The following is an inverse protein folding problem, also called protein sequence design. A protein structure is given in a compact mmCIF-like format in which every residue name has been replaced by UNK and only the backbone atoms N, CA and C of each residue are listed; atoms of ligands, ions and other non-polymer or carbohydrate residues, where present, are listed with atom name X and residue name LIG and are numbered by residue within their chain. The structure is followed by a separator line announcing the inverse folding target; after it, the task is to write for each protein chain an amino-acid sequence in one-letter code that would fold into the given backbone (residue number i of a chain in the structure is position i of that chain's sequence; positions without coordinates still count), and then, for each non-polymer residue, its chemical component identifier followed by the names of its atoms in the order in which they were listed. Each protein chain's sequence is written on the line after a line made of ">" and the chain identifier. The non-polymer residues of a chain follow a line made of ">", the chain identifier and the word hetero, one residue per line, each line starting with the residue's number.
data_IF_473122728122
#
_entry.id   IF_473122728122
#
_cell.length_a   1.000
_cell.length_b   1.000
_cell.length_c   1.000
_cell.angle_alpha   90.00
_cell.angle_beta   90.00
_cell.angle_gamma   90.00
#
_symmetry.space_group_name_H-M   'P 1'
#
loop_
_entity.id
_entity.type
_entity.pdbx_description
1 polymer ?
#
# COMPACT_ATOMS: atom_id res chain seq x y z
N UNK A 1 -25.63 8.19 16.65
CA UNK A 1 -24.56 7.38 17.17
C UNK A 1 -23.89 5.87 16.99
N UNK A 2 -24.59 5.40 15.98
CA UNK A 2 -24.57 4.23 15.42
C UNK A 2 -23.23 4.04 14.50
N UNK A 3 -22.59 5.54 13.92
CA UNK A 3 -21.33 5.53 12.78
C UNK A 3 -20.44 5.11 13.74
N UNK A 4 -20.06 5.75 15.06
CA UNK A 4 -18.36 5.58 16.10
C UNK A 4 -17.97 4.25 16.33
N UNK A 5 -19.47 3.37 16.82
CA UNK A 5 -19.58 2.23 17.22
C UNK A 5 -18.65 1.13 16.05
N UNK A 6 -19.19 1.52 14.65
CA UNK A 6 -18.65 0.59 13.62
C UNK A 6 -17.34 0.81 12.93
N UNK A 7 -17.26 2.05 13.39
CA UNK A 7 -15.70 2.47 12.92
C UNK A 7 -14.47 1.87 13.97
N UNK A 8 -14.85 1.85 15.53
CA UNK A 8 -14.17 0.91 16.39
C UNK A 8 -14.01 0.15 16.56
N UNK A 9 -14.82 -1.15 15.67
CA UNK A 9 -15.06 -2.40 15.44
C UNK A 9 -14.34 -2.86 14.43
N UNK A 10 -14.02 -1.76 13.29
CA UNK A 10 -13.52 -1.98 11.94
C UNK A 10 -12.00 -1.84 12.22
N UNK A 11 -11.60 -1.05 13.15
CA UNK A 11 -10.16 -0.52 13.92
C UNK A 11 -9.54 -2.17 14.66
N UNK A 12 -10.90 -2.25 15.64
CA UNK A 12 -10.11 -3.66 16.46
C UNK A 12 -10.19 -4.85 15.06
N UNK A 13 -11.00 -4.99 14.22
CA UNK A 13 -10.49 -6.15 13.26
C UNK A 13 -9.63 -5.53 12.81
N UNK A 14 -9.17 -5.07 12.02
CA UNK A 14 -8.27 -4.88 11.39
C UNK A 14 -6.59 -4.53 11.83
N UNK A 15 -6.87 -4.04 13.37
CA UNK A 15 -5.62 -4.57 14.14
C UNK A 15 -5.41 -5.71 14.53
N UNK A 16 -6.36 -6.83 14.64
CA UNK A 16 -6.58 -8.43 14.82
C UNK A 16 -5.48 -8.79 13.35
N UNK A 17 -6.23 -8.54 12.29
CA UNK A 17 -5.71 -9.03 10.90
C UNK A 17 -4.67 -8.66 10.81
N UNK A 18 -4.26 -7.45 11.05
CA UNK A 18 -2.74 -6.81 10.76
C UNK A 18 -1.69 -7.63 12.10
N UNK A 19 -2.17 -8.33 12.79
CA UNK A 19 -0.99 -9.08 13.80
C UNK A 19 -1.35 -10.58 13.41
N UNK A 20 -1.92 -10.99 12.98
CA UNK A 20 -2.05 -12.52 12.12
C UNK A 20 -0.96 -12.30 11.27
N UNK A 21 -1.00 -11.18 10.37
CA UNK A 21 -0.42 -11.33 9.13
C UNK A 21 1.41 -10.91 9.74
N UNK A 22 1.58 -10.97 10.79
CA UNK A 22 3.04 -10.80 11.40
C UNK A 22 3.54 -9.20 11.54
N UNK A 23 2.61 -8.38 11.42
CA UNK A 23 2.70 -7.25 11.96
C UNK A 23 3.24 -6.43 13.43
N UNK A 24 4.65 -6.07 13.61
CA UNK A 24 4.56 -5.04 15.24
C UNK A 24 3.41 -4.56 15.51
N UNK A 25 2.95 -4.97 16.64
CA UNK A 25 2.19 -4.26 17.48
C UNK A 25 1.91 -2.70 17.53
N UNK A 26 3.69 -2.19 17.48
CA UNK A 26 3.55 -0.99 18.17
C UNK A 26 3.25 0.01 16.61
N UNK A 27 3.27 -0.85 15.46
CA UNK A 27 2.44 -0.40 14.17
C UNK A 27 1.28 -0.45 13.67
N UNK A 28 0.83 -1.97 14.36
CA UNK A 28 -0.42 -2.48 13.76
C UNK A 28 -1.72 -1.11 14.34
N UNK A 29 -1.70 -0.52 15.45
CA UNK A 29 -2.87 0.67 15.72
C UNK A 29 -2.95 1.49 14.55
N UNK A 30 -1.45 2.31 14.11
CA UNK A 30 -1.72 3.96 13.16
C UNK A 30 -1.69 2.49 12.00
N UNK A 31 -1.42 1.65 11.03
CA UNK A 31 -1.96 1.20 10.24
C UNK A 31 -3.09 0.75 9.79
N UNK A 32 -3.86 0.30 10.92
CA UNK A 32 -5.22 0.04 11.25
C UNK A 32 -6.17 1.33 10.95
N UNK A 33 -5.59 2.03 11.45
CA UNK A 33 -6.54 3.12 11.68
C UNK A 33 -6.18 3.57 10.15
N UNK A 34 -5.46 3.95 9.70
CA UNK A 34 -5.50 4.49 8.07
C UNK A 34 -5.73 3.83 7.10
N UNK A 35 -5.75 2.34 7.25
CA UNK A 35 -6.74 1.04 6.44
C UNK A 35 -8.14 1.56 6.55
N UNK A 36 -8.69 1.59 8.06
CA UNK A 36 -10.13 1.83 8.09
C UNK A 36 -10.85 3.33 7.59
N UNK A 37 -9.40 4.30 7.62
CA UNK A 37 -9.82 5.38 7.00
C UNK A 37 -10.22 5.43 5.53
N UNK A 38 -9.18 4.52 4.84
CA UNK A 38 -9.28 4.54 3.44
C UNK A 38 -10.83 3.45 3.11
N UNK A 39 -10.68 1.71 3.23
CA UNK A 39 -11.24 1.17 3.26
C UNK A 39 -12.50 0.22 4.13
N UNK A 40 -12.77 1.61 5.14
CA UNK A 40 -13.76 1.28 6.07
C UNK A 40 -13.84 -0.03 6.54
N UNK A 41 -14.95 -0.74 6.09
CA UNK A 41 -15.80 -1.66 6.67
C UNK A 41 -14.63 -3.21 6.35
N UNK A 42 -14.03 -2.98 5.28
CA UNK A 42 -13.08 -3.98 4.02
C UNK A 42 -11.91 -4.07 4.68
N UNK A 43 -11.30 -3.01 5.39
CA UNK A 43 -10.15 -3.15 6.15
C UNK A 43 -9.11 -4.08 6.54
N UNK A 44 -10.18 -5.06 7.78
CA UNK A 44 -9.46 -6.58 7.54
C UNK A 44 -9.17 -7.14 6.36
N UNK A 45 -10.15 -7.41 5.62
CA UNK A 45 -9.97 -7.79 4.21
C UNK A 45 -8.32 -7.63 3.48
N UNK A 46 -7.89 -6.58 3.80
CA UNK A 46 -6.49 -5.84 2.70
C UNK A 46 -5.45 -6.78 3.45
N UNK A 47 -5.89 -7.34 4.89
CA UNK A 47 -4.79 -8.76 5.30
C UNK A 47 -4.73 -9.46 4.68
N UNK A 48 -5.64 -10.22 4.47
CA UNK A 48 -6.64 -11.36 4.03
C UNK A 48 -6.66 -12.05 2.31
N UNK A 49 -5.08 -12.16 2.56
CA UNK A 49 -4.33 -13.12 1.06
C UNK A 49 -5.58 -13.60 0.65
N UNK A 50 -5.92 -13.25 -0.45
CA UNK A 50 -6.94 -14.73 -1.05
C UNK A 50 -6.27 -15.90 -1.73
N UNK A 51 -6.28 -17.11 -0.92
CA UNK A 51 -5.90 -18.23 -1.30
C UNK A 51 -6.42 -18.22 -3.42
N UNK A 52 -6.10 -17.67 -3.88
CA UNK A 52 -5.96 -18.16 -5.42
C UNK A 52 -5.73 -19.80 -5.89
N UNK A 53 -7.21 -20.65 -5.77
CA UNK A 53 -6.94 -21.97 -6.38
C UNK A 53 -5.46 -22.10 -7.48
N UNK A 54 -4.35 -22.64 -7.41
CA UNK A 54 -3.55 -22.67 -8.58
C UNK A 54 -2.70 -21.86 -8.63
N UNK A 55 -2.77 -20.75 -7.58
CA UNK A 55 -1.85 -19.90 -7.58
C UNK A 55 -1.17 -20.03 -5.90
N UNK A 56 -0.96 -21.22 -5.49
CA UNK A 56 0.56 -20.92 -4.25
C UNK A 56 1.32 -20.56 -5.38
N UNK A 57 1.58 -19.63 -4.90
CA UNK A 57 2.94 -18.52 -5.23
C UNK A 57 3.85 -19.24 -4.26
N UNK A 58 4.35 -20.69 -4.62
CA UNK A 58 5.65 -21.00 -3.75
C UNK A 58 6.88 -19.85 -3.72
N UNK A 59 6.82 -20.12 -1.77
CA UNK A 59 6.98 -19.01 -1.00
C UNK A 59 8.21 -18.58 -1.46
N UNK A 60 7.97 -17.19 -2.10
CA UNK A 60 8.93 -16.06 -2.17
C UNK A 60 9.89 -16.07 -1.47
N UNK A 61 10.78 -16.79 -1.66
CA UNK A 61 12.26 -16.88 -0.54
C UNK A 61 12.36 -15.36 -0.73
N UNK A 62 12.24 -14.35 0.65
CA UNK A 62 11.95 -13.09 0.47
C UNK A 62 14.35 -13.37 0.97
N UNK A 63 14.48 -13.95 -0.28
CA UNK A 63 15.72 -13.60 0.15
C UNK A 63 16.93 -12.03 0.61
N UNK A 64 17.11 -11.85 1.75
CA UNK A 64 17.56 -10.92 2.07
C UNK A 64 18.72 -10.06 1.36
N UNK A 65 17.89 -9.10 0.74
CA UNK A 65 18.59 -8.24 -0.11
C UNK A 65 17.88 -7.04 0.26
N UNK A 66 18.92 -5.88 0.72
CA UNK A 66 18.52 -4.85 1.13
C UNK A 66 18.09 -3.79 0.22
N UNK A 67 16.98 -3.06 0.83
CA UNK A 67 16.44 -1.29 0.55
C UNK A 67 15.14 -2.25 -0.70
N UNK A 68 13.95 -3.10 -0.97
CA UNK A 68 12.71 -3.34 -1.06
C UNK A 68 11.63 -2.78 -0.19
N UNK A 69 10.75 -2.51 -0.24
CA UNK A 69 9.38 -2.54 1.34
C UNK A 69 9.81 -3.90 1.84
N UNK A 70 9.96 -4.04 3.19
CA UNK A 70 9.91 -5.29 3.45
C UNK A 70 8.49 -5.50 4.43
N UNK A 71 8.01 -6.66 4.66
CA UNK A 71 6.97 -7.42 4.74
C UNK A 71 6.46 -6.36 5.60
N UNK A 72 5.55 -5.57 5.50
CA UNK A 72 5.16 -4.35 7.06
C UNK A 72 4.35 -3.57 6.26
N UNK A 73 4.86 -2.34 5.38
CA UNK A 73 4.74 -1.25 5.04
C UNK A 73 4.92 -0.25 3.64
N UNK A 74 4.37 0.19 3.27
CA UNK A 74 4.60 1.27 2.18
C UNK A 74 5.78 2.62 2.89
N UNK A 75 6.94 2.88 2.38
CA UNK A 75 7.89 3.75 3.34
C UNK A 75 6.97 5.59 3.74
N UNK A 76 7.09 6.22 4.30
CA UNK A 76 6.60 7.20 4.34
C UNK A 76 5.47 7.47 4.90
N UNK A 77 4.84 5.97 4.80
CA UNK A 77 3.05 6.21 5.37
C UNK A 77 2.46 5.36 5.98
N UNK A 78 1.24 5.45 6.96
CA UNK A 78 0.87 4.21 7.31
C UNK A 78 -0.04 3.39 6.82
N UNK A 79 0.65 2.86 5.64
CA UNK A 79 -0.30 2.12 4.88
C UNK A 79 0.28 0.48 4.63
N UNK A 80 -0.62 -0.69 4.73
CA UNK A 80 0.16 -1.87 4.74
C UNK A 80 0.54 -1.93 3.26
N UNK A 81 1.51 -2.49 2.77
CA UNK A 81 2.01 -3.07 1.69
C UNK A 81 0.91 -3.89 1.06
N UNK A 82 0.01 -4.60 1.73
CA UNK A 82 -1.16 -5.79 1.34
C UNK A 82 -1.85 -4.45 0.93
N UNK A 83 -2.15 -3.41 1.56
CA UNK A 83 -3.26 -2.69 0.62
C UNK A 83 -3.17 -2.07 -1.10
N UNK A 84 -2.07 -2.50 -1.33
CA UNK A 84 -1.65 -2.38 -2.85
C UNK A 84 -2.11 -3.87 -3.31
N UNK A 85 -1.97 -4.96 -3.11
CA UNK A 85 -2.56 -6.40 -3.60
C UNK A 85 -3.98 -6.33 -3.57
N UNK A 86 -4.47 -5.34 -2.44
CA UNK A 86 -5.92 -5.99 -2.23
C UNK A 86 -6.42 -4.65 -3.35
N UNK A 87 -5.87 -3.77 -3.49
CA UNK A 87 -6.18 -2.63 -4.71
C UNK A 87 -6.43 -3.23 -6.12
N UNK A 88 -5.16 -3.91 -6.17
CA UNK A 88 -5.15 -4.43 -7.57
C UNK A 88 -6.50 -5.76 -7.88
N UNK A 89 -6.34 -6.90 -6.52
CA UNK A 89 -7.34 -8.10 -6.82
C UNK A 89 -8.76 -7.22 -6.68
N UNK A 90 -9.21 -6.65 -5.90
CA UNK A 90 -10.65 -6.52 -4.73
C UNK A 90 -11.19 -5.21 -5.91
N UNK A 91 -10.20 -4.12 -6.07
CA UNK A 91 -10.61 -2.99 -6.72
C UNK A 91 -10.49 -2.97 -8.05
N UNK A 92 -9.72 -4.09 -9.15
CA UNK A 92 -8.98 -3.44 -10.61
C UNK A 92 -8.36 -2.30 -10.19
N UNK A 93 -7.66 -2.14 -9.57
CA UNK A 93 -6.49 -1.15 -10.03
C UNK A 93 -5.22 -2.24 -10.94
N UNK A 94 -5.66 -0.82 -12.06
CA UNK A 94 -4.41 -1.69 -13.13
C UNK A 94 -2.98 -0.51 -13.39
N UNK A 95 -3.03 0.90 -12.71
CA UNK A 95 -1.67 1.20 -12.95
C UNK A 95 -1.44 1.84 -11.82
N UNK A 96 -0.29 2.43 -11.65
CA UNK A 96 0.62 3.59 -10.72
C UNK A 96 -0.20 4.23 -10.19
N UNK A 97 -0.75 5.48 -10.90
CA UNK A 97 -1.50 6.68 -10.99
C UNK A 97 -2.89 6.52 -10.24
N UNK A 98 -3.78 4.91 -10.42
CA UNK A 98 -4.99 4.61 -9.95
C UNK A 98 -4.36 4.25 -8.65
N UNK A 99 -3.47 3.34 -8.49
CA UNK A 99 -3.59 2.96 -7.15
C UNK A 99 -3.11 4.74 -5.83
N UNK A 100 -2.33 5.30 -6.20
CA UNK A 100 -1.41 6.33 -6.17
C UNK A 100 -2.94 7.85 -5.96
N UNK A 101 -3.60 7.96 -6.92
CA UNK A 101 -4.41 9.13 -6.41
C UNK A 101 -5.77 8.50 -6.09
N UNK A 102 -6.27 7.67 -6.52
CA UNK A 102 -7.57 7.00 -6.39
C UNK A 102 -8.21 6.00 -5.11
N UNK A 103 -7.03 5.01 -5.28
CA UNK A 103 -7.17 4.16 -3.75
C UNK A 103 -6.51 4.54 -2.66
N UNK A 104 -5.40 4.90 -2.50
CA UNK A 104 -4.79 5.09 -1.52
C UNK A 104 -4.87 6.66 -1.18
N UNK A 105 -5.61 7.48 -2.05
CA UNK A 105 -5.61 8.49 -1.98
C UNK A 105 -4.02 10.07 -1.99
N UNK A 106 -2.94 8.69 -1.91
CA UNK A 106 -1.29 9.42 -1.38
C UNK A 106 -1.17 10.38 -2.26
N UNK A 107 -1.71 10.68 -3.16
CA UNK A 107 -1.83 12.76 -3.66
C UNK A 107 -2.09 13.44 -3.00
N UNK A 108 -2.58 13.39 -2.10
CA UNK A 108 -3.33 14.63 -0.79
C UNK A 108 -2.00 14.17 0.12
N UNK A 109 -1.65 13.15 0.26
CA UNK A 109 -0.67 12.60 2.14
C UNK A 109 0.50 13.78 1.81
N UNK A 110 0.52 14.14 3.70
CA UNK A 110 1.50 15.30 3.32
C UNK A 110 2.98 14.46 3.40
N UNK A 111 3.12 12.69 3.86
CA UNK A 111 4.34 12.28 3.37
C UNK A 111 4.34 12.33 2.53
N UNK A 112 3.77 11.68 1.23
CA UNK A 112 4.37 11.38 0.35
C UNK A 112 5.60 11.75 -0.59
N UNK A 113 6.86 10.78 -0.69
CA UNK A 113 7.71 10.72 -1.19
C UNK A 113 8.01 9.87 -2.53
N UNK A 114 9.42 10.51 -3.14
CA UNK A 114 9.55 9.72 -4.15
C UNK A 114 9.52 8.07 -4.03
N UNK A 115 10.11 7.49 -2.74
CA UNK A 115 10.44 6.24 -2.19
C UNK A 115 9.23 5.67 -1.96
N UNK A 116 8.50 6.24 -1.46
CA UNK A 116 7.07 6.16 -1.34
C UNK A 116 5.87 5.47 -2.78
N UNK A 117 6.25 5.99 -3.78
CA UNK A 117 5.96 5.98 -4.69
C UNK A 117 6.31 4.30 -5.81
N UNK A 118 7.62 4.80 -5.41
CA UNK A 118 8.54 3.58 -5.57
C UNK A 118 8.37 2.23 -5.07
N UNK A 119 7.56 2.00 -3.70
CA UNK A 119 7.24 1.38 -3.02
C UNK A 119 5.80 0.62 -3.59
N UNK A 120 5.29 1.37 -4.09
CA UNK A 120 3.89 0.88 -4.77
C UNK A 120 3.86 0.36 -6.44
N UNK A 121 5.04 1.08 -6.81
CA UNK A 121 5.51 -0.04 -8.39
C UNK A 121 5.93 -0.62 -7.63
N UNK A 122 7.20 -0.95 -7.22
CA UNK A 122 7.38 -2.23 -6.73
C UNK A 122 6.62 -3.66 -6.55
N UNK A 123 5.57 -2.68 -5.31
CA UNK A 123 4.15 -3.75 -5.12
C UNK A 123 3.56 -4.46 -6.65
N UNK A 124 3.53 -2.94 -7.41
CA UNK A 124 2.62 -3.62 -8.41
C UNK A 124 3.34 -4.47 -9.78
N UNK A 125 4.45 -4.96 -9.31
CA UNK A 125 5.86 -5.26 -10.78
C UNK A 125 5.54 -7.09 -9.68
N UNK A 126 5.49 -7.06 -8.14
CA UNK A 126 5.02 -8.12 -7.42
C UNK A 126 4.00 -8.67 -7.61
N UNK A 127 2.74 -8.11 -7.72
CA UNK A 127 1.36 -8.04 -8.31
C UNK A 127 1.23 -8.76 -9.68
N UNK A 128 2.55 -8.10 -10.49
CA UNK A 128 2.20 -8.76 -11.80
C UNK A 128 1.59 -7.56 -12.81
N UNK A 129 1.34 -6.43 -12.48
CA UNK A 129 0.58 -5.50 -13.31
C UNK A 129 1.68 -4.46 -13.77
N UNK A 130 2.91 -4.28 -13.35
CA UNK A 130 3.63 -3.65 -14.01
C UNK A 130 4.66 -4.64 -14.14
N UNK A 131 5.67 -4.53 -15.00
CA UNK A 131 6.86 -4.54 -16.12
C UNK A 131 7.69 -4.01 -15.06
N UNK A 132 8.50 -5.31 -14.76
CA UNK A 132 9.98 -4.26 -14.07
C UNK A 132 11.08 -3.54 -14.40
N UNK A 133 11.18 -3.87 -15.67
CA UNK A 133 11.68 -2.90 -16.72
C UNK A 133 11.16 -1.23 -16.60
N UNK A 134 10.14 -1.53 -16.84
CA UNK A 134 9.28 0.06 -16.74
C UNK A 134 9.05 0.66 -15.65
N UNK A 135 9.36 0.23 -14.45
CA UNK A 135 9.22 0.51 -12.90
C UNK A 135 9.87 1.99 -12.69
N UNK A 136 10.63 1.86 -12.77
CA UNK A 136 11.16 3.27 -12.61
C UNK A 136 10.74 4.69 -13.80
N UNK A 137 10.54 4.01 -14.73
CA UNK A 137 10.20 4.87 -15.81
C UNK A 137 8.59 5.30 -15.67
N UNK A 138 7.72 4.36 -14.39
CA UNK A 138 6.28 4.71 -14.18
C UNK A 138 6.76 5.68 -13.29
N UNK A 139 7.63 5.66 -12.32
CA UNK A 139 7.82 6.34 -10.80
C UNK A 139 7.74 7.63 -11.37
N UNK A 140 8.94 7.94 -12.51
CA UNK A 140 8.91 9.21 -12.84
C UNK A 140 7.99 9.84 -13.95
N UNK A 141 6.82 9.28 -13.98
CA UNK A 141 5.53 9.98 -14.71
C UNK A 141 5.16 10.20 -14.00
N UNK A 142 4.43 9.64 -13.24
CA UNK A 142 3.71 9.61 -11.90
C UNK A 142 4.22 10.94 -10.60
N UNK A 143 5.14 10.89 -10.90
CA UNK A 143 5.73 12.04 -10.09
C UNK A 143 5.49 13.64 -10.96
N UNK A 144 5.88 13.47 -12.21
CA UNK A 144 5.13 14.54 -12.97
C UNK A 144 3.84 14.87 -13.35
N UNK A 145 3.27 14.32 -13.14
CA UNK A 145 1.41 14.01 -13.38
C UNK A 145 1.19 14.68 -12.25
N UNK A 146 1.91 14.35 -10.85
CA UNK A 146 1.51 14.84 -9.84
C UNK A 146 1.73 16.28 -9.50
N UNK A 147 2.92 17.00 -10.13
CA UNK A 147 3.03 18.22 -10.18
C UNK A 147 2.58 19.40 -11.34
N UNK A 148 2.62 18.59 -12.61
CA UNK A 148 1.05 18.80 -13.64
C UNK A 148 -0.24 18.95 -13.27
N UNK A 149 -0.77 18.05 -12.36
CA UNK A 149 -2.08 17.86 -12.06
C UNK A 149 -2.59 18.81 -10.86
N UNK A 150 -1.29 18.75 -9.97
CA UNK A 150 -1.67 19.57 -8.58
C UNK A 150 -0.83 20.02 -7.75
N UNK A 151 -0.16 20.49 -8.49
CA UNK A 151 1.15 21.40 -8.29
C UNK A 151 1.51 20.46 -6.78
N UNK A 152 1.89 19.38 -6.88
CA UNK A 152 2.56 18.45 -5.81
C UNK A 152 4.05 17.93 -6.22
N UNK A 153 4.86 18.94 -5.50
CA UNK A 153 6.25 18.78 -5.69
C UNK A 153 6.35 17.72 -4.70
N UNK A 154 7.26 16.60 -5.32
CA UNK A 154 7.23 15.53 -4.49
C UNK A 154 8.79 15.19 -4.18
N UNK A 155 9.01 15.30 -2.67
CA UNK A 155 10.48 15.26 -2.65
C UNK A 155 11.54 13.81 -2.71
N UNK A 156 12.33 13.95 -2.79
CA UNK A 156 13.32 12.72 -2.58
C UNK A 156 13.98 12.91 -1.37
N UNK A 157 13.57 11.52 -0.91
CA UNK A 157 14.28 11.24 0.83
C UNK A 157 15.77 10.99 0.15
N UNK A 158 16.56 11.94 0.42
CA UNK A 158 17.95 11.75 0.35
C UNK A 158 17.89 11.18 2.14
N UNK A 159 18.49 10.54 2.42
CA UNK A 159 18.81 9.81 3.56
C UNK A 159 20.29 10.34 2.94
N UNK A 160 21.34 11.18 4.29
CA UNK A 160 22.21 11.30 4.12
C UNK A 160 22.80 10.30 4.95
#
# INVERSE_FOLDING_TARGET
>A
ACAGASRTAAIQQAVAAAAEAGMPMQQAGAVAESTVALFGKRAADVWHRSKVPGQDVAQIQIQDKAQGPGPGHIRGVDLPAAAVEFCVREEWAVTLDDVIERRLMLSFHERLSRETIADVAELLVRAGVLAADLAAVEVDACVARLESRYGRIVPQNNIL
#
